data_IF_520323884875
#
_entry.id   IF_520323884875
#
_cell.length_a   1.000
_cell.length_b   1.000
_cell.length_c   1.000
_cell.angle_alpha   90.00
_cell.angle_beta   90.00
_cell.angle_gamma   90.00
#
_symmetry.space_group_name_H-M   'P 1'
#
loop_
_entity.id
_entity.type
_entity.pdbx_description
1 polymer ?
#
# COMPACT_ATOMS: atom_id res chain seq x y z
N UNK A 1 -10.44 -4.47 -6.87
CA UNK A 1 -9.22 -4.42 -6.47
C UNK A 1 -9.61 -2.16 -6.36
N UNK A 2 -8.68 -1.61 -5.07
CA UNK A 2 -8.48 -0.33 -5.19
C UNK A 2 -8.32 -0.06 -6.82
N UNK A 3 -9.18 0.96 -6.92
CA UNK A 3 -8.76 2.20 -8.01
C UNK A 3 -9.29 3.51 -7.65
N UNK A 4 -9.12 4.61 -8.29
CA UNK A 4 -9.96 5.63 -8.30
C UNK A 4 -11.22 5.33 -9.00
N UNK A 5 -12.75 6.08 -8.57
CA UNK A 5 -13.73 6.07 -9.34
C UNK A 5 -13.82 6.62 -10.16
N UNK A 6 -12.69 7.91 -10.23
CA UNK A 6 -12.99 9.12 -11.26
C UNK A 6 -11.63 9.83 -11.01
N UNK A 7 -11.14 10.29 -12.27
CA UNK A 7 -10.05 10.68 -12.14
C UNK A 7 -9.81 12.23 -13.08
N UNK A 8 -9.48 13.29 -13.14
CA UNK A 8 -8.96 14.10 -13.61
C UNK A 8 -8.03 14.11 -15.10
N UNK A 9 -7.21 13.36 -14.76
CA UNK A 9 -6.18 13.02 -15.83
C UNK A 9 -6.05 11.38 -16.25
N UNK A 10 -6.11 10.71 -16.70
CA UNK A 10 -6.28 9.73 -17.41
C UNK A 10 -4.87 8.55 -17.36
N UNK A 11 -3.90 9.50 -17.44
CA UNK A 11 -2.46 8.75 -17.57
C UNK A 11 -1.80 10.19 -16.89
N UNK A 12 -1.05 9.69 -16.14
CA UNK A 12 0.12 10.50 -15.20
C UNK A 12 1.54 10.22 -15.54
N UNK A 13 2.36 11.65 -15.17
CA UNK A 13 4.07 11.24 -15.35
C UNK A 13 4.45 10.39 -14.21
N UNK A 14 5.44 9.41 -14.50
CA UNK A 14 5.97 8.66 -13.79
C UNK A 14 6.45 9.29 -11.98
N UNK A 15 7.47 10.40 -12.39
CA UNK A 15 7.99 11.23 -11.15
C UNK A 15 8.98 10.25 -10.88
N UNK A 16 9.52 11.19 -9.38
CA UNK A 16 10.05 10.14 -8.01
C UNK A 16 9.44 10.54 -7.32
N UNK A 17 9.48 9.72 -6.77
CA UNK A 17 9.68 9.99 -5.00
C UNK A 17 10.59 10.18 -3.91
N UNK A 18 10.24 11.54 -3.53
CA UNK A 18 11.34 12.48 -2.41
C UNK A 18 11.48 12.52 -0.96
N UNK A 19 11.83 12.17 -0.34
CA UNK A 19 12.12 12.72 1.06
C UNK A 19 10.89 11.34 1.74
N UNK A 20 10.79 11.88 3.68
CA UNK A 20 9.96 11.59 4.07
C UNK A 20 8.89 11.55 4.26
N UNK A 21 7.92 11.12 4.63
CA UNK A 21 5.78 11.38 4.53
C UNK A 21 5.82 12.01 5.59
N UNK A 22 5.24 13.40 5.03
CA UNK A 22 4.62 14.41 6.24
C UNK A 22 3.71 14.52 6.91
N UNK A 23 2.61 13.15 6.35
CA UNK A 23 1.32 13.28 7.06
C UNK A 23 1.08 11.55 7.30
N UNK A 24 -0.03 10.95 7.68
CA UNK A 24 -0.22 9.79 7.87
C UNK A 24 1.22 8.58 7.83
N UNK A 25 2.09 9.60 9.21
CA UNK A 25 2.94 9.05 9.86
C UNK A 25 2.29 8.18 11.50
N UNK A 26 1.46 8.08 11.88
CA UNK A 26 0.96 8.03 13.09
C UNK A 26 0.00 7.46 13.19
N UNK A 27 -0.15 6.21 13.95
CA UNK A 27 -1.72 5.49 14.01
C UNK A 27 -2.92 6.57 14.62
N UNK A 28 -3.94 6.60 13.78
CA UNK A 28 -5.05 7.82 14.15
C UNK A 28 -6.21 6.16 14.85
N UNK A 29 -6.65 4.43 14.00
CA UNK A 29 -7.77 4.40 13.97
C UNK A 29 -6.84 3.07 15.02
N UNK A 30 -5.95 2.44 14.42
CA UNK A 30 -6.05 0.84 15.42
C UNK A 30 -5.28 1.02 16.82
N UNK A 31 -4.94 0.04 17.07
CA UNK A 31 -3.68 -0.63 17.94
C UNK A 31 -2.16 -0.45 17.36
N UNK A 32 -2.51 -1.41 16.48
CA UNK A 32 -0.71 -1.85 15.65
C UNK A 32 -1.16 -1.25 14.40
N UNK A 33 0.13 -1.37 13.61
CA UNK A 33 0.26 -0.84 12.27
C UNK A 33 1.61 -1.38 11.39
N UNK A 34 1.32 -0.73 10.16
CA UNK A 34 2.57 -1.58 9.52
C UNK A 34 2.98 -0.04 8.60
N UNK A 35 4.77 0.33 9.48
CA UNK A 35 5.20 1.51 9.04
C UNK A 35 6.10 0.96 7.64
N UNK A 36 6.31 2.19 6.48
CA UNK A 36 6.83 1.80 5.53
C UNK A 36 7.95 2.32 5.79
N UNK A 37 9.50 1.79 5.56
CA UNK A 37 10.38 2.30 5.44
C UNK A 37 11.51 2.38 4.60
N UNK A 38 10.53 2.57 3.00
CA UNK A 38 11.22 2.86 1.82
C UNK A 38 10.72 3.24 0.93
N UNK A 39 11.08 4.13 0.14
CA UNK A 39 10.22 4.95 -0.87
C UNK A 39 10.13 3.38 -1.93
N UNK A 40 9.12 3.78 -2.32
CA UNK A 40 8.57 2.90 -3.09
C UNK A 40 7.18 3.34 -4.12
N UNK A 41 6.65 3.02 -4.93
CA UNK A 41 5.60 2.60 -5.73
C UNK A 41 4.66 1.09 -5.43
N UNK A 42 3.60 0.88 -4.73
CA UNK A 42 2.72 -0.19 -4.47
C UNK A 42 1.48 -0.31 -5.22
N UNK A 43 1.39 -1.23 -5.78
CA UNK A 43 0.23 -1.72 -6.63
C UNK A 43 -0.90 -1.96 -5.93
N UNK A 44 -2.32 -2.24 -6.59
CA UNK A 44 -3.15 -2.75 -5.70
C UNK A 44 -3.16 -3.99 -5.67
N UNK A 45 -2.44 -4.67 -6.36
CA UNK A 45 -2.52 -6.01 -6.21
C UNK A 45 -1.44 -6.42 -5.07
N UNK A 46 -0.59 -5.64 -4.99
CA UNK A 46 0.02 -6.20 -3.32
C UNK A 46 -0.79 -5.55 -2.20
N UNK A 47 -1.67 -4.18 -2.63
CA UNK A 47 -2.65 -3.72 -1.24
C UNK A 47 -3.43 -5.02 -1.06
N UNK A 48 -3.84 -5.44 -2.09
CA UNK A 48 -5.39 -6.61 -1.54
C UNK A 48 -4.48 -7.87 -0.94
N UNK A 49 -3.63 -8.17 -1.25
CA UNK A 49 -2.31 -9.45 -1.39
C UNK A 49 -2.49 -9.25 0.26
N UNK A 50 -1.76 -8.05 0.63
CA UNK A 50 -1.55 -7.73 2.16
C UNK A 50 -2.95 -7.93 3.14
N UNK A 51 -4.07 -7.17 2.65
CA UNK A 51 -4.96 -6.91 3.59
C UNK A 51 -5.69 -8.77 3.64
N UNK A 52 -5.41 -8.75 2.37
CA UNK A 52 -6.16 -11.02 2.38
C UNK A 52 -5.48 -11.73 3.61
N UNK A 53 -3.98 -11.05 3.57
CA UNK A 53 -2.98 -12.15 4.42
C UNK A 53 -2.94 -11.56 5.80
N UNK A 54 -3.57 -10.69 5.95
CA UNK A 54 -3.37 -9.87 7.79
C UNK A 54 -5.11 -10.30 7.93
N UNK A 55 -6.20 -9.89 7.32
CA UNK A 55 -7.14 -10.49 7.68
C UNK A 55 -7.59 -12.32 8.20
N UNK A 56 -6.43 -13.26 7.00
CA UNK A 56 -6.87 -14.42 7.34
C UNK A 56 -5.66 -14.95 8.62
N UNK A 57 -4.87 -14.26 9.14
CA UNK A 57 -4.50 -14.43 9.81
C UNK A 57 -5.17 -13.96 11.55
N UNK A 58 -5.86 -13.18 11.19
CA UNK A 58 -6.40 -12.46 12.57
C UNK A 58 -8.49 -13.01 12.41
N UNK A 59 -8.26 -13.96 11.40
CA UNK A 59 -9.22 -15.13 11.40
C UNK A 59 -10.44 -14.52 11.72
N UNK A 60 -11.12 -13.23 11.09
CA UNK A 60 -11.91 -12.08 10.91
C UNK A 60 -12.23 -11.65 12.30
N UNK A 61 -11.26 -11.47 13.47
CA UNK A 61 -11.29 -10.76 14.69
C UNK A 61 -11.12 -9.34 14.36
N UNK A 62 -11.40 -8.93 15.14
CA UNK A 62 -10.95 -7.49 15.22
C UNK A 62 -10.96 -6.30 13.55
N UNK A 63 -10.21 -5.56 13.37
CA UNK A 63 -10.59 -4.81 12.36
C UNK A 63 -9.27 -4.51 11.56
N UNK A 64 -9.07 -4.05 10.54
CA UNK A 64 -8.52 -3.81 9.24
C UNK A 64 -8.65 -2.20 8.90
N UNK A 65 -7.59 -1.23 8.69
CA UNK A 65 -7.86 -0.04 7.57
C UNK A 65 -6.62 0.08 6.70
N UNK A 66 -7.22 0.42 5.73
CA UNK A 66 -6.03 0.61 4.67
C UNK A 66 -5.43 1.78 4.42
N UNK A 67 -4.91 2.61 5.17
CA UNK A 67 -4.47 3.69 4.89
C UNK A 67 -3.32 4.46 3.77
N UNK A 68 -3.32 3.88 2.69
CA UNK A 68 -3.15 4.34 1.58
C UNK A 68 -3.93 3.57 0.19
N UNK A 69 -3.94 4.54 -0.81
CA UNK A 69 -4.84 4.07 -1.51
C UNK A 69 -3.95 4.46 -3.12
N UNK A 70 -4.27 3.24 -4.13
CA UNK A 70 -3.32 3.52 -5.52
C UNK A 70 -4.32 4.41 -6.20
N UNK A 71 -3.80 5.85 -6.43
CA UNK A 71 -4.42 6.86 -7.00
C UNK A 71 -3.55 7.24 -8.31
N UNK A 72 -2.13 6.59 -8.75
CA UNK A 72 -1.62 6.75 -9.58
C UNK A 72 -1.50 5.70 -11.00
N UNK A 73 -2.27 6.16 -12.29
CA UNK A 73 -2.28 4.77 -12.92
C UNK A 73 -0.86 4.81 -13.57
N UNK A 74 -0.82 3.57 -14.13
CA UNK A 74 0.97 3.35 -14.95
C UNK A 74 0.59 3.16 -15.83
N UNK A 75 1.22 3.11 -16.77
CA UNK A 75 1.16 2.84 -18.19
C UNK A 75 1.56 1.55 -18.78
N UNK A 76 1.31 0.57 -19.51
CA UNK A 76 2.04 0.21 -20.37
C UNK A 76 1.93 -0.52 -21.93
N UNK A 77 2.96 -0.69 -22.97
CA UNK A 77 2.82 -0.34 -23.80
C UNK A 77 2.74 -1.97 -23.97
N UNK A 78 2.29 -2.86 -24.85
CA UNK A 78 2.38 -4.36 -24.86
C UNK A 78 4.29 -4.42 -25.82
N UNK A 79 4.70 -5.20 -25.79
CA UNK A 79 5.91 -5.76 -26.21
C UNK A 79 5.92 -5.47 -27.89
N UNK A 80 4.37 -5.51 -28.55
CA UNK A 80 4.65 -5.59 -30.38
C UNK A 80 4.38 -3.93 -30.46
N UNK A 81 4.18 -3.15 -29.77
CA UNK A 81 4.11 -1.61 -29.97
C UNK A 81 5.50 -1.17 -30.36
N UNK A 82 5.35 -0.55 -31.57
CA UNK A 82 6.55 0.19 -31.67
C UNK A 82 6.87 1.24 -30.63
N UNK A 83 8.54 1.41 -30.71
CA UNK A 83 8.59 2.86 -29.49
C UNK A 83 8.06 3.83 -30.12
N UNK A 84 7.89 4.90 -29.10
CA UNK A 84 7.82 6.34 -29.92
C UNK A 84 5.77 6.74 -30.35
N UNK A 85 4.79 5.64 -30.38
CA UNK A 85 3.53 5.66 -30.70
C UNK A 85 2.91 5.89 -29.74
N UNK A 86 3.78 6.96 -28.82
CA UNK A 86 2.73 7.34 -27.34
C UNK A 86 2.59 6.64 -26.24
N UNK A 87 2.25 7.36 -25.32
CA UNK A 87 1.90 6.61 -24.20
C UNK A 87 1.19 5.10 -24.08
N UNK A 88 1.20 4.23 -23.62
CA UNK A 88 0.31 3.02 -23.41
C UNK A 88 -0.75 3.45 -22.41
N UNK A 89 -1.99 2.59 -22.59
CA UNK A 89 -3.12 3.18 -21.54
C UNK A 89 -2.96 2.51 -20.24
N UNK A 90 -3.25 3.23 -19.58
CA UNK A 90 -3.07 2.70 -18.16
C UNK A 90 -3.71 1.10 -17.64
N UNK A 91 -2.82 0.73 -17.18
CA UNK A 91 -2.99 -1.02 -16.92
C UNK A 91 -3.13 -1.41 -15.57
N UNK A 92 -2.44 -0.22 -14.41
CA UNK A 92 -2.72 -0.98 -12.78
C UNK A 92 -2.54 0.77 -12.56
N UNK A 93 -3.08 0.55 -11.17
CA UNK A 93 -3.22 1.67 -10.24
C UNK A 93 -2.03 1.63 -8.95
N UNK A 94 -0.80 3.21 -9.10
CA UNK A 94 -0.45 2.43 -7.73
C UNK A 94 -0.15 3.29 -6.58
N UNK A 95 0.10 3.57 -5.24
CA UNK A 95 0.15 4.63 -4.56
C UNK A 95 1.77 4.51 -4.15
N UNK A 96 2.41 5.75 -4.49
CA UNK A 96 3.32 6.42 -4.41
C UNK A 96 3.77 6.57 -2.34
N UNK A 97 4.73 5.47 -1.98
CA UNK A 97 4.87 5.48 -0.67
C UNK A 97 6.21 6.35 -0.41
N UNK A 98 6.35 6.97 0.64
CA UNK A 98 7.40 7.58 1.29
C UNK A 98 7.39 6.83 2.75
N UNK A 99 8.85 6.94 2.89
CA UNK A 99 9.27 6.71 3.71
C UNK A 99 8.88 6.98 5.34
N UNK A 100 8.44 6.31 6.43
CA UNK A 100 7.30 6.60 7.61
C UNK A 100 5.45 7.07 7.12
N UNK A 101 4.99 6.34 6.38
CA UNK A 101 3.90 6.10 6.21
C UNK A 101 3.38 4.92 6.45
N UNK A 102 2.59 5.15 7.28
CA UNK A 102 1.48 4.09 7.68
C UNK A 102 0.73 3.55 6.70
N UNK A 103 1.15 2.06 6.49
CA UNK A 103 -0.08 1.61 5.59
C UNK A 103 -1.24 0.48 5.83
N UNK A 104 -0.86 0.00 6.82
CA UNK A 104 -2.17 -0.44 7.32
C UNK A 104 -2.29 -0.35 9.05
N UNK A 105 -3.73 -0.50 9.57
CA UNK A 105 -3.81 -0.51 10.63
C UNK A 105 -5.05 -1.70 11.17
N UNK A 106 -4.36 -2.23 12.58
CA UNK A 106 -5.35 -3.43 12.88
C UNK A 106 -5.77 -2.91 14.14
N UNK A 107 -6.77 -3.19 14.67
CA UNK A 107 -6.99 -3.46 16.26
C UNK A 107 -8.18 -4.64 16.73
N UNK A 108 -8.45 -5.22 17.90
CA UNK A 108 -9.28 -6.19 17.99
C UNK A 108 -8.37 -7.61 18.45
N UNK A 109 -7.14 -7.84 18.39
CA UNK A 109 -6.59 -8.86 18.55
C UNK A 109 -5.14 -8.03 19.72
N UNK A 110 -4.79 -9.39 20.02
CA UNK A 110 -3.23 -9.10 20.83
C UNK A 110 -2.22 -9.10 19.68
N UNK A 111 -1.16 -9.36 20.92
CA UNK A 111 -0.03 -8.63 20.32
C UNK A 111 0.51 -9.43 19.38
N UNK A 112 0.55 -10.85 19.98
CA UNK A 112 1.13 -12.09 19.01
C UNK A 112 0.50 -11.99 17.73
N UNK A 113 -0.60 -11.82 18.26
CA UNK A 113 -1.56 -12.45 17.15
C UNK A 113 -1.16 -11.03 15.81
N UNK A 114 -1.33 -9.64 16.51
CA UNK A 114 -1.63 -8.78 15.52
C UNK A 114 0.44 -8.42 14.95
N UNK A 115 1.32 -8.88 15.61
CA UNK A 115 2.57 -9.33 15.02
C UNK A 115 2.89 -9.98 13.81
N UNK A 116 2.16 -11.53 14.27
CA UNK A 116 2.01 -12.64 13.17
C UNK A 116 1.31 -11.81 11.83
N UNK A 117 0.39 -11.47 12.02
CA UNK A 117 -0.82 -10.98 10.66
C UNK A 117 -0.05 -9.62 10.16
N UNK A 118 0.91 -8.79 10.57
CA UNK A 118 1.72 -7.97 9.67
C UNK A 118 2.90 -8.69 9.33
N UNK A 119 3.33 -9.32 9.84
CA UNK A 119 4.49 -10.08 9.09
C UNK A 119 4.42 -10.92 7.63
N UNK A 120 2.85 -11.38 7.96
CA UNK A 120 2.32 -12.21 6.99
C UNK A 120 1.77 -11.33 5.68
N UNK A 121 1.79 -9.91 6.19
CA UNK A 121 1.20 -9.19 5.30
C UNK A 121 2.32 -8.24 4.39
N UNK A 122 3.49 -7.98 5.80
CA UNK A 122 4.48 -7.62 5.04
C UNK A 122 5.06 -8.44 3.74
N UNK A 123 5.02 -10.05 4.06
CA UNK A 123 5.53 -10.68 2.96
C UNK A 123 4.89 -10.37 1.57
N UNK A 124 3.86 -9.94 1.52
CA UNK A 124 3.11 -9.30 0.19
C UNK A 124 3.21 -8.05 -0.73
N UNK A 125 4.72 -7.52 0.29
CA UNK A 125 4.81 -5.81 -0.26
C UNK A 125 5.90 -6.45 -1.02
N UNK A 126 6.53 -4.89 -1.43
CA UNK A 126 7.43 -5.32 -2.39
C UNK A 126 8.76 -4.15 -1.27
N UNK A 127 8.56 -3.31 -0.13
CA UNK A 127 9.38 -2.75 0.29
C UNK A 127 9.37 -3.64 2.28
N UNK A 128 10.48 -2.76 2.42
CA UNK A 128 10.65 -3.20 4.11
C UNK A 128 10.04 -2.17 4.57
N UNK A 129 9.07 -2.94 6.00
CA UNK A 129 8.24 -2.57 6.71
C UNK A 129 8.61 -2.53 8.21
N UNK A 130 7.63 -1.64 9.03
CA UNK A 130 8.27 -2.03 10.46
C UNK A 130 6.89 -2.08 11.10
N UNK A 131 7.00 -2.94 12.35
CA UNK A 131 5.49 -3.20 13.17
C UNK A 131 5.63 -2.18 13.84
N UNK A 132 4.58 -1.35 14.18
CA UNK A 132 4.43 -0.45 15.31
C UNK A 132 3.20 -0.27 15.84
N UNK A 133 3.29 -0.12 17.15
CA UNK A 133 2.42 -0.06 18.60
C UNK A 133 1.98 1.57 18.83
N UNK A 134 0.58 1.36 19.30
CA UNK A 134 0.37 2.99 19.76
C UNK A 134 1.09 2.71 21.12
N UNK A 135 0.85 2.00 22.00
CA UNK A 135 1.26 1.71 23.50
C UNK A 135 2.58 1.13 23.70
N UNK A 136 3.65 1.02 22.88
CA UNK A 136 5.14 -0.08 23.41
C UNK A 136 6.09 1.06 23.64
#
# INVERSE_FOLDING_TARGET
>A
MLQPARTKFRKQHKGRIHGAAKGGTELNFGEYGLKALEPERINAREIEACRRAITREMKRAGRVWIRVFPDVPVSKKPAEVRMGSGKGAPEFWVARIKPGRILFEIDGVDLTTAKEAMRLGAAKLSIATKFVARNI
#
